data_IF_506985713357
#
_entry.id   IF_506985713357
#
_cell.length_a   1.000
_cell.length_b   1.000
_cell.length_c   1.000
_cell.angle_alpha   90.00
_cell.angle_beta   90.00
_cell.angle_gamma   90.00
#
_symmetry.space_group_name_H-M   'P 1'
#
loop_
_entity.id
_entity.type
_entity.pdbx_description
1 polymer ?
#
# COMPACT_ATOMS: atom_id res chain seq x y z
N UNK A 1 9.23 -19.56 27.27
CA UNK A 1 8.31 -20.11 27.14
C UNK A 1 7.45 -19.14 26.91
N UNK A 2 6.54 -18.84 25.53
CA UNK A 2 5.24 -18.35 24.95
C UNK A 2 4.29 -19.22 24.73
N UNK A 3 3.20 -18.83 25.38
CA UNK A 3 1.99 -19.78 24.70
C UNK A 3 1.69 -19.12 23.82
N UNK A 4 1.00 -19.85 22.82
CA UNK A 4 0.66 -19.55 21.48
C UNK A 4 -1.00 -19.79 21.70
N UNK A 5 -1.40 -18.68 21.52
CA UNK A 5 -3.37 -18.46 22.08
C UNK A 5 -4.03 -19.01 20.47
N UNK A 6 -4.66 -19.96 20.44
CA UNK A 6 -5.11 -20.09 18.93
C UNK A 6 -6.41 -19.69 18.82
N UNK A 7 -6.62 -18.84 17.79
CA UNK A 7 -7.50 -18.36 17.44
C UNK A 7 -8.56 -19.09 16.84
N UNK A 8 -9.99 -18.64 16.79
CA UNK A 8 -11.19 -19.83 17.18
C UNK A 8 -11.10 -20.07 15.25
N UNK A 9 -11.69 -21.02 14.45
CA UNK A 9 -11.90 -21.13 13.77
C UNK A 9 -13.32 -20.79 13.15
N UNK A 10 -13.63 -19.76 11.89
CA UNK A 10 -15.49 -19.78 12.24
C UNK A 10 -15.95 -21.14 11.80
N UNK A 11 -17.39 -21.90 12.23
CA UNK A 11 -18.16 -23.09 12.13
C UNK A 11 -18.22 -22.85 10.69
N UNK A 12 -18.33 -23.50 9.54
CA UNK A 12 -18.96 -23.72 8.19
C UNK A 12 -20.55 -24.17 8.31
N UNK A 13 -21.47 -23.47 8.21
CA UNK A 13 -22.96 -23.65 8.01
C UNK A 13 -23.12 -24.51 7.02
N UNK A 14 -23.94 -25.98 6.96
CA UNK A 14 -24.65 -26.31 5.61
C UNK A 14 -25.61 -25.72 4.96
N UNK A 15 -25.43 -25.21 3.83
CA UNK A 15 -26.41 -24.89 2.77
C UNK A 15 -27.11 -26.06 2.70
N UNK A 16 -28.38 -26.35 2.44
CA UNK A 16 -29.44 -27.28 2.44
C UNK A 16 -29.12 -26.96 0.59
N UNK A 17 -29.29 -27.94 -0.04
CA UNK A 17 -29.27 -28.26 -1.31
C UNK A 17 -30.33 -28.72 -1.85
N UNK A 18 -31.23 -27.59 -2.33
CA UNK A 18 -32.77 -27.74 -2.73
C UNK A 18 -32.20 -28.71 -4.39
N UNK A 19 -32.39 -29.57 -4.60
CA UNK A 19 -31.99 -30.43 -5.69
C UNK A 19 -33.71 -30.24 -6.76
N UNK A 20 -33.75 -29.64 -7.84
CA UNK A 20 -34.55 -29.86 -8.74
C UNK A 20 -34.38 -30.75 -9.79
N UNK A 21 -34.77 -31.25 -9.97
CA UNK A 21 -34.33 -32.31 -11.31
C UNK A 21 -35.45 -31.62 -12.54
N UNK A 22 -34.30 -31.55 -13.57
CA UNK A 22 -33.89 -31.31 -14.77
C UNK A 22 -34.57 -32.42 -15.59
N UNK A 23 -36.01 -32.50 -16.09
CA UNK A 23 -36.34 -33.44 -16.90
C UNK A 23 -37.40 -32.77 -18.12
N UNK A 24 -37.24 -33.12 -19.12
CA UNK A 24 -38.31 -32.01 -20.37
C UNK A 24 -39.60 -33.04 -20.17
N UNK A 25 -39.95 -33.65 -19.71
CA UNK A 25 -41.71 -34.31 -19.65
C UNK A 25 -42.11 -34.42 -18.51
N UNK A 26 -42.99 -33.18 -17.75
CA UNK A 26 -43.40 -33.00 -16.67
C UNK A 26 -45.24 -32.95 -17.41
N UNK A 27 -46.07 -34.29 -17.59
CA UNK A 27 -46.98 -34.65 -17.62
C UNK A 27 -48.32 -33.77 -16.69
N UNK A 28 -49.11 -32.91 -17.07
CA UNK A 28 -49.97 -32.86 -16.15
C UNK A 28 -50.66 -33.61 -15.70
N UNK A 29 -50.65 -34.12 -14.47
CA UNK A 29 -51.39 -35.50 -14.07
C UNK A 29 -52.24 -34.90 -13.20
N UNK A 30 -53.59 -35.05 -13.84
CA UNK A 30 -55.46 -34.33 -13.40
C UNK A 30 -55.70 -34.23 -11.72
N UNK A 31 -55.41 -33.38 -11.24
CA UNK A 31 -56.39 -33.14 -9.95
C UNK A 31 -57.47 -32.71 -9.79
N UNK A 32 -58.45 -33.41 -8.99
CA UNK A 32 -59.47 -32.61 -9.61
C UNK A 32 -59.58 -31.48 -8.87
N UNK A 33 -61.38 -31.12 -8.69
CA UNK A 33 -61.57 -29.94 -8.61
C UNK A 33 -62.06 -29.18 -7.14
N UNK A 34 -61.30 -28.53 -6.33
CA UNK A 34 -61.92 -27.57 -5.55
C UNK A 34 -61.92 -26.10 -5.42
N UNK A 35 -62.70 -25.72 -5.97
CA UNK A 35 -62.77 -24.22 -6.75
C UNK A 35 -61.79 -23.15 -5.55
N UNK A 36 -61.27 -22.29 -6.90
CA UNK A 36 -61.14 -20.98 -6.18
C UNK A 36 -60.91 -20.75 -7.92
N UNK A 37 -60.89 -19.75 -8.40
CA UNK A 37 -61.07 -19.11 -9.91
C UNK A 37 -59.51 -18.25 -9.79
N UNK A 38 -58.50 -19.50 -9.87
CA UNK A 38 -57.28 -19.03 -10.38
C UNK A 38 -56.81 -17.99 -11.60
N UNK A 39 -57.58 -16.97 -11.33
CA UNK A 39 -56.62 -15.72 -12.34
C UNK A 39 -55.52 -16.19 -13.37
N UNK A 40 -55.37 -17.17 -14.71
CA UNK A 40 -53.88 -17.20 -15.66
C UNK A 40 -53.68 -15.44 -15.63
N UNK A 41 -53.06 -15.10 -14.63
CA UNK A 41 -51.80 -13.96 -15.00
C UNK A 41 -51.39 -14.23 -16.27
N UNK A 42 -51.34 -13.34 -17.43
CA UNK A 42 -50.50 -13.41 -19.02
C UNK A 42 -49.50 -13.45 -18.22
N UNK A 43 -48.50 -15.00 -18.03
CA UNK A 43 -46.60 -14.47 -18.58
C UNK A 43 -46.40 -13.75 -19.08
N UNK A 44 -46.62 -12.57 -18.74
CA UNK A 44 -45.75 -11.42 -20.24
C UNK A 44 -44.62 -12.24 -20.64
N UNK A 45 -44.16 -12.75 -21.80
CA UNK A 45 -43.35 -13.13 -22.77
C UNK A 45 -42.64 -12.24 -22.38
N UNK A 46 -42.00 -11.65 -21.89
CA UNK A 46 -40.53 -10.85 -22.11
C UNK A 46 -40.05 -10.43 -23.28
N UNK A 47 -40.65 -10.05 -24.33
CA UNK A 47 -39.61 -9.96 -25.81
C UNK A 47 -37.92 -9.82 -25.28
N UNK A 48 -37.32 -10.79 -26.17
CA UNK A 48 -35.92 -10.91 -25.99
C UNK A 48 -35.76 -9.96 -26.88
N UNK A 49 -35.28 -8.53 -26.17
CA UNK A 49 -34.74 -7.83 -26.88
C UNK A 49 -32.98 -7.99 -27.60
N UNK A 50 -33.08 -8.02 -29.03
CA UNK A 50 -31.76 -8.65 -29.38
C UNK A 50 -31.18 -7.18 -28.54
N UNK A 51 -29.73 -7.12 -28.54
CA UNK A 51 -28.82 -6.53 -28.26
C UNK A 51 -28.51 -5.70 -30.13
N UNK A 52 -28.13 -4.28 -29.55
CA UNK A 52 -28.37 -3.37 -30.70
C UNK A 52 -26.33 -3.41 -31.21
N UNK A 53 -26.28 -3.27 -32.54
CA UNK A 53 -24.48 -2.91 -32.77
C UNK A 53 -23.90 -1.58 -32.31
N UNK A 54 -24.99 -0.76 -31.85
CA UNK A 54 -24.28 0.25 -31.28
C UNK A 54 -24.52 0.34 -29.91
N UNK A 55 -24.88 -0.79 -29.44
CA UNK A 55 -24.92 -0.53 -27.67
C UNK A 55 -23.95 -1.48 -27.52
N UNK A 56 -23.07 -2.56 -28.39
CA UNK A 56 -22.05 -3.53 -28.23
C UNK A 56 -21.11 -2.48 -28.30
N UNK A 57 -20.87 -1.64 -29.55
CA UNK A 57 -19.84 -0.51 -29.81
C UNK A 57 -19.75 0.33 -28.52
N UNK A 58 -20.92 0.91 -27.86
CA UNK A 58 -20.61 2.05 -26.76
C UNK A 58 -19.73 1.45 -25.57
N UNK A 59 -20.81 -0.19 -25.18
CA UNK A 59 -20.20 -0.92 -24.23
C UNK A 59 -18.91 -1.02 -24.14
N UNK A 60 -18.34 -1.74 -25.37
CA UNK A 60 -16.69 -2.04 -25.61
C UNK A 60 -15.92 -0.33 -25.74
N UNK A 61 -16.58 0.67 -26.07
CA UNK A 61 -15.78 2.08 -25.78
C UNK A 61 -15.44 2.29 -23.98
N UNK A 62 -16.75 1.82 -23.61
CA UNK A 62 -16.75 2.37 -22.06
C UNK A 62 -16.15 1.57 -21.26
N UNK A 63 -15.74 0.09 -21.69
CA UNK A 63 -14.59 -0.30 -21.01
C UNK A 63 -13.83 -0.13 -21.10
N UNK A 64 -13.32 0.48 -22.83
CA UNK A 64 -11.67 0.38 -22.98
C UNK A 64 -11.49 1.40 -22.18
N UNK A 65 -11.75 2.79 -21.96
CA UNK A 65 -11.75 3.68 -21.20
C UNK A 65 -11.72 3.18 -19.81
N UNK A 66 -12.31 2.38 -19.50
CA UNK A 66 -12.62 2.17 -17.85
C UNK A 66 -11.05 1.44 -17.55
N UNK A 67 -10.48 0.49 -18.42
CA UNK A 67 -9.23 -0.23 -18.33
C UNK A 67 -8.14 0.62 -18.41
N UNK A 68 -8.44 1.61 -19.36
CA UNK A 68 -7.24 2.37 -19.28
C UNK A 68 -7.07 3.28 -18.31
N UNK A 69 -7.84 3.64 -17.69
CA UNK A 69 -7.60 4.57 -16.88
C UNK A 69 -7.31 3.45 -15.38
N UNK A 70 -7.27 2.75 -15.43
CA UNK A 70 -7.43 1.49 -14.57
C UNK A 70 -5.78 1.42 -14.40
N UNK A 71 -5.40 0.58 -15.74
CA UNK A 71 -3.80 0.57 -15.68
C UNK A 71 -2.96 1.84 -15.42
N UNK A 72 -3.03 2.97 -15.72
CA UNK A 72 -2.58 4.17 -15.36
C UNK A 72 -2.40 4.56 -14.02
N UNK A 73 -3.98 3.94 -13.27
CA UNK A 73 -3.81 4.15 -11.96
C UNK A 73 -2.85 3.17 -11.08
N UNK A 74 -2.44 2.18 -11.66
CA UNK A 74 -1.44 1.09 -10.86
C UNK A 74 -0.34 1.57 -11.50
N UNK A 75 0.04 1.97 -12.35
CA UNK A 75 1.51 2.52 -13.08
C UNK A 75 2.10 3.54 -12.13
N UNK A 76 1.08 4.47 -11.94
CA UNK A 76 1.06 5.52 -10.46
C UNK A 76 1.84 5.05 -9.59
N UNK A 77 1.15 4.37 -9.02
CA UNK A 77 0.96 3.84 -7.31
C UNK A 77 2.46 2.48 -7.01
N UNK A 78 2.45 2.03 -8.58
CA UNK A 78 4.01 1.21 -8.08
C UNK A 78 5.01 2.03 -8.09
N UNK A 79 5.19 3.31 -9.00
CA UNK A 79 6.44 4.54 -9.09
C UNK A 79 6.31 4.94 -7.89
N UNK A 80 5.18 5.45 -6.88
CA UNK A 80 5.04 6.19 -5.75
C UNK A 80 5.85 4.97 -5.03
N UNK A 81 5.13 3.84 -4.79
CA UNK A 81 5.79 2.63 -3.95
C UNK A 81 7.23 2.68 -3.73
N UNK A 82 7.79 2.50 -5.20
CA UNK A 82 9.27 2.51 -5.63
C UNK A 82 10.04 4.08 -5.12
N UNK A 83 9.51 5.24 -4.78
CA UNK A 83 10.07 6.39 -4.26
C UNK A 83 9.75 6.55 -2.30
N UNK A 84 8.98 5.66 -2.09
CA UNK A 84 8.72 5.48 -1.12
C UNK A 84 9.23 5.06 -0.70
N UNK A 85 9.60 3.66 -0.57
CA UNK A 85 10.47 2.76 -0.35
C UNK A 85 12.25 3.13 0.06
N UNK A 86 12.18 4.03 -1.11
CA UNK A 86 13.91 4.47 -1.63
C UNK A 86 13.79 5.33 -0.31
N UNK A 87 12.92 6.43 0.06
CA UNK A 87 12.83 7.59 1.21
C UNK A 87 13.02 6.39 2.25
N UNK A 88 12.33 5.90 2.33
CA UNK A 88 12.14 5.21 3.56
C UNK A 88 13.78 4.56 4.16
N UNK A 89 14.66 3.88 3.05
CA UNK A 89 15.65 3.55 3.55
C UNK A 89 16.76 4.59 3.92
N UNK A 90 16.86 5.91 3.12
CA UNK A 90 17.31 6.74 3.08
C UNK A 90 17.65 7.24 4.58
N UNK A 91 16.11 7.26 5.12
CA UNK A 91 15.85 7.91 6.21
C UNK A 91 16.24 7.04 7.43
N UNK A 92 16.55 5.61 7.18
CA UNK A 92 17.12 4.67 7.99
C UNK A 92 18.60 5.07 8.41
N UNK A 93 19.02 5.22 7.21
CA UNK A 93 20.45 5.43 6.65
C UNK A 93 21.12 6.60 7.14
N UNK A 94 20.18 7.88 7.80
CA UNK A 94 20.43 9.09 8.18
C UNK A 94 20.10 8.70 9.63
N UNK A 95 19.21 7.78 10.33
CA UNK A 95 18.51 7.40 11.50
C UNK A 95 20.28 6.56 12.20
N UNK A 96 20.38 6.14 11.21
CA UNK A 96 22.01 4.69 11.54
C UNK A 96 22.91 5.79 11.87
N UNK A 97 23.56 6.45 10.80
CA UNK A 97 24.30 7.42 11.24
C UNK A 97 24.41 8.42 12.32
N UNK A 98 22.82 9.09 12.74
CA UNK A 98 22.71 9.81 13.98
C UNK A 98 23.42 9.49 14.99
N UNK A 99 22.42 7.33 14.87
CA UNK A 99 22.56 6.89 16.14
C UNK A 99 24.30 6.39 16.44
N UNK A 100 25.00 6.17 15.19
CA UNK A 100 26.43 6.13 15.85
C UNK A 100 27.47 7.10 16.09
N UNK A 101 26.71 8.37 16.09
CA UNK A 101 27.40 9.68 16.63
C UNK A 101 26.85 9.65 17.70
N UNK A 102 25.99 9.35 18.14
CA UNK A 102 25.52 9.23 19.62
C UNK A 102 26.11 8.39 20.62
N UNK A 103 26.00 6.81 20.22
CA UNK A 103 26.99 6.09 20.91
C UNK A 103 27.98 5.42 20.78
N UNK A 104 29.26 6.50 19.95
CA UNK A 104 30.16 6.67 20.14
C UNK A 104 30.71 7.91 20.58
N UNK A 105 29.35 8.82 21.55
CA UNK A 105 30.14 10.34 21.89
C UNK A 105 30.85 11.31 21.37
N UNK A 106 30.88 11.09 20.18
CA UNK A 106 31.52 11.46 19.18
C UNK A 106 31.57 13.76 19.33
N UNK A 107 32.58 14.25 18.91
CA UNK A 107 32.38 15.74 19.01
C UNK A 107 33.34 15.67 17.95
N UNK A 108 31.95 15.82 16.58
CA UNK A 108 32.65 16.14 15.41
C UNK A 108 32.69 17.33 14.77
N UNK A 109 34.00 17.71 14.27
CA UNK A 109 34.16 19.05 13.81
C UNK A 109 33.55 19.66 12.90
N UNK A 110 33.27 21.02 13.10
CA UNK A 110 32.59 21.97 12.19
C UNK A 110 33.06 22.04 10.58
N UNK A 111 31.98 21.84 10.19
CA UNK A 111 32.65 21.51 8.98
C UNK A 111 31.00 20.52 7.83
N UNK A 112 31.80 20.10 6.43
CA UNK A 112 31.06 19.24 5.95
C UNK A 112 31.84 17.97 5.37
N UNK A 113 30.89 16.60 5.76
CA UNK A 113 31.62 15.28 5.16
C UNK A 113 30.71 14.84 4.12
N UNK A 114 30.97 14.08 3.23
CA UNK A 114 30.16 13.11 2.66
C UNK A 114 30.87 11.62 2.93
N UNK A 115 30.03 10.91 3.15
CA UNK A 115 30.13 9.16 2.80
C UNK A 115 29.64 8.14 2.92
N UNK A 116 29.59 6.95 2.45
CA UNK A 116 29.09 6.35 1.92
C UNK A 116 28.22 5.50 3.11
N UNK A 117 26.92 5.39 2.64
CA UNK A 117 26.01 4.90 3.64
C UNK A 117 24.63 4.16 3.26
N UNK A 118 25.08 3.39 1.85
CA UNK A 118 24.40 2.40 1.68
C UNK A 118 23.15 1.54 2.32
N UNK A 119 21.98 1.35 1.83
CA UNK A 119 21.32 0.37 2.59
C UNK A 119 20.59 -0.72 1.84
N UNK A 120 21.13 -1.77 1.86
CA UNK A 120 20.49 -3.15 1.17
C UNK A 120 21.52 -2.90 -0.39
N UNK A 121 20.28 -3.12 -0.95
CA UNK A 121 20.52 -2.94 -2.56
C UNK A 121 21.25 -1.22 -3.09
N UNK A 122 20.06 -0.02 -2.52
CA UNK A 122 20.29 1.26 -2.98
C UNK A 122 21.55 1.81 -2.18
N UNK A 123 22.37 2.51 -3.56
CA UNK A 123 23.17 3.30 -2.93
C UNK A 123 23.00 4.65 -2.21
N UNK A 124 23.14 4.76 -1.48
CA UNK A 124 23.34 6.24 -0.77
C UNK A 124 24.05 6.84 -0.56
N UNK A 125 24.48 8.04 -0.70
CA UNK A 125 25.25 9.24 -0.20
C UNK A 125 25.03 9.86 1.35
N UNK A 126 25.37 9.97 2.26
CA UNK A 126 25.21 10.55 3.45
C UNK A 126 26.36 11.94 3.67
N UNK A 127 25.39 12.95 3.68
CA UNK A 127 26.19 14.13 3.72
C UNK A 127 26.54 14.73 5.16
N UNK A 128 26.86 14.58 6.34
CA UNK A 128 26.67 15.48 7.42
C UNK A 128 27.42 16.98 7.33
N UNK A 129 26.70 17.60 8.25
CA UNK A 129 27.00 19.07 8.27
C UNK A 129 26.79 19.47 9.85
N UNK A 130 27.72 19.65 10.44
CA UNK A 130 28.39 20.32 11.38
C UNK A 130 28.50 22.04 11.70
N UNK A 131 27.38 22.77 12.25
CA UNK A 131 27.43 24.27 12.68
C UNK A 131 27.32 24.30 14.26
N UNK A 132 27.75 25.46 14.83
CA UNK A 132 27.84 26.07 15.65
C UNK A 132 26.35 26.12 16.48
N UNK A 133 26.38 26.55 17.22
CA UNK A 133 25.00 26.75 17.80
C UNK A 133 25.61 28.13 18.97
N UNK A 134 24.26 29.28 19.50
CA UNK A 134 24.79 30.11 20.33
C UNK A 134 25.37 29.56 21.60
N UNK A 135 24.83 28.12 22.21
CA UNK A 135 25.90 27.80 23.34
C UNK A 135 27.00 26.76 22.69
N UNK A 136 28.23 27.07 22.88
CA UNK A 136 28.90 26.54 22.45
C UNK A 136 29.38 24.89 23.11
N UNK A 137 28.40 24.66 24.24
CA UNK A 137 28.79 23.10 24.35
C UNK A 137 27.75 22.33 23.63
N UNK A 138 27.32 22.83 22.66
CA UNK A 138 26.36 21.78 21.78
C UNK A 138 27.19 22.43 20.39
N UNK A 139 26.89 21.74 19.60
CA UNK A 139 26.72 21.59 17.84
C UNK A 139 25.36 21.15 17.17
N UNK A 140 24.91 21.44 16.42
CA UNK A 140 23.84 21.28 15.06
C UNK A 140 24.40 20.14 14.34
N UNK A 141 24.17 18.85 14.23
CA UNK A 141 24.40 18.24 13.48
C UNK A 141 23.20 17.86 12.27
N UNK A 142 23.53 17.91 10.79
CA UNK A 142 22.62 17.80 9.74
C UNK A 142 23.16 16.88 9.58
N UNK A 143 22.42 15.37 9.01
CA UNK A 143 22.68 14.62 7.88
C UNK A 143 21.64 14.89 6.63
N UNK A 144 22.33 15.21 5.49
CA UNK A 144 21.27 15.04 4.14
C UNK A 144 21.47 13.76 3.88
N UNK A 145 20.65 12.79 3.24
CA UNK A 145 20.30 11.60 1.90
C UNK A 145 19.77 11.57 0.86
N UNK A 146 21.11 11.63 -0.11
CA UNK A 146 20.73 11.59 -1.22
C UNK A 146 21.35 10.23 -2.13
N UNK A 147 21.04 9.74 -3.28
CA UNK A 147 20.89 9.11 -4.13
C UNK A 147 21.92 9.31 -5.33
N UNK A 148 23.30 8.44 -5.63
CA UNK A 148 23.62 8.95 -6.93
C UNK A 148 22.27 9.24 -7.63
N UNK A 149 22.86 9.89 -9.54
CA UNK A 149 21.65 9.77 -10.61
C UNK A 149 20.34 10.62 -10.12
N UNK A 150 20.24 10.96 -8.48
CA UNK A 150 18.37 11.65 -8.30
C UNK A 150 19.11 12.86 -7.67
N UNK A 151 18.68 13.69 -8.28
CA UNK A 151 18.34 15.00 -7.93
C UNK A 151 17.41 15.20 -7.04
N UNK A 152 18.32 15.89 -6.03
CA UNK A 152 17.59 16.33 -4.66
C UNK A 152 18.06 15.51 -3.21
N UNK A 153 17.59 15.82 -2.22
CA UNK A 153 17.72 15.10 -0.81
C UNK A 153 16.57 13.92 -0.55
N UNK A 154 16.68 13.03 -0.14
CA UNK A 154 15.76 11.57 0.02
C UNK A 154 15.33 11.51 1.39
N UNK A 155 15.86 11.76 2.35
CA UNK A 155 15.88 12.24 3.68
C UNK A 155 16.99 13.53 4.00
N UNK A 156 16.20 14.07 5.37
CA UNK A 156 17.14 14.96 6.13
C UNK A 156 16.78 14.85 7.43
N UNK A 157 17.78 14.20 8.48
CA UNK A 157 17.21 14.27 9.23
C UNK A 157 18.21 15.89 10.42
N UNK A 158 18.18 16.11 11.60
CA UNK A 158 18.69 16.87 12.39
C UNK A 158 18.99 16.91 14.12
N UNK A 159 19.77 16.70 14.75
CA UNK A 159 20.29 16.51 15.69
C UNK A 159 21.14 18.12 16.48
N UNK A 160 21.22 17.78 17.86
CA UNK A 160 21.76 18.31 18.73
C UNK A 160 22.75 17.36 19.18
N UNK A 161 23.98 17.40 19.28
CA UNK A 161 25.12 16.57 20.02
C UNK A 161 25.67 17.49 21.35
N UNK A 162 25.89 17.19 22.58
CA UNK A 162 26.70 17.84 23.54
C UNK A 162 28.06 17.51 23.77
N UNK A 163 29.37 18.46 23.82
CA UNK A 163 30.13 17.55 24.50
C UNK A 163 30.35 17.53 25.83
N UNK A 164 30.21 15.95 26.06
CA UNK A 164 30.29 15.41 27.30
C UNK A 164 31.48 15.93 27.75
N UNK A 165 33.03 16.21 27.33
CA UNK A 165 34.21 16.25 28.32
C UNK A 165 33.67 17.73 28.78
N UNK A 166 33.25 18.62 28.44
CA UNK A 166 33.06 19.95 29.07
C UNK A 166 31.85 19.86 30.46
N UNK A 167 31.47 18.09 30.82
CA UNK A 167 30.65 18.33 31.89
C UNK A 167 31.69 17.54 33.46
N UNK A 168 31.46 19.38 34.04
CA UNK A 168 32.27 19.24 35.27
C UNK A 168 31.23 18.14 36.60
N UNK A 169 31.90 17.12 36.81
CA UNK A 169 31.39 16.78 37.86
C UNK A 169 31.14 16.93 39.29
#
# INVERSE_FOLDING_TARGET
MRRRVPFPVPASHPSPATKCPAGPDASCENRPASGFPGACAPRRLLAARGFTMIEVLVALAIIAVALAASIRAVGTMATNASDLHRRLLAGWSADNALAQLRLTHAWPEIGEQSFDCSQGNVQLVCTQRVSTTPNPVFRRVRVSVSAPGHAGVLAQMVTVVANETSRPL
#
